data_IF_146431232465
#
_entry.id   IF_146431232465
#
_cell.length_a   1.000
_cell.length_b   1.000
_cell.length_c   1.000
_cell.angle_alpha   90.00
_cell.angle_beta   90.00
_cell.angle_gamma   90.00
#
_symmetry.space_group_name_H-M   'P 1'
#
loop_
_entity.id
_entity.type
_entity.pdbx_description
1 polymer ?
#
# COMPACT_ATOMS: atom_id res chain seq x y z
N UNK A 1 -20.18 -5.32 -19.81
CA UNK A 1 -20.05 -4.98 -18.18
C UNK A 1 -18.94 -5.34 -17.74
N UNK A 2 -17.99 -4.04 -17.01
CA UNK A 2 -16.80 -4.08 -16.51
C UNK A 2 -17.84 -4.15 -15.04
N UNK A 3 -17.25 -5.46 -14.25
CA UNK A 3 -17.72 -5.77 -12.80
C UNK A 3 -16.75 -4.86 -12.30
N UNK A 4 -17.53 -3.90 -11.88
CA UNK A 4 -16.65 -2.63 -10.86
C UNK A 4 -16.38 -3.66 -9.38
N UNK A 5 -15.14 -4.30 -9.61
CA UNK A 5 -14.38 -5.01 -8.32
C UNK A 5 -14.65 -3.65 -7.34
N UNK A 6 -15.19 -4.16 -5.79
CA UNK A 6 -15.26 -3.98 -4.49
C UNK A 6 -13.58 -3.22 -4.26
N UNK A 7 -13.34 -1.99 -3.68
CA UNK A 7 -11.99 -1.32 -3.40
C UNK A 7 -11.70 -2.39 -2.18
N UNK A 8 -12.65 -2.92 -0.87
CA UNK A 8 -12.99 -3.49 -0.14
C UNK A 8 -12.87 -4.72 0.16
N UNK A 9 -12.94 -5.58 1.23
CA UNK A 9 -13.27 -7.14 1.46
C UNK A 9 -13.42 -6.86 3.02
N UNK A 10 -14.63 -6.94 3.11
CA UNK A 10 -15.36 -7.13 4.84
C UNK A 10 -14.67 -8.54 5.01
N UNK A 11 -13.63 -8.24 6.35
CA UNK A 11 -13.21 -9.61 6.77
C UNK A 11 -13.78 -10.01 8.39
N UNK A 12 -14.79 -9.05 9.17
CA UNK A 12 -15.57 -9.04 10.24
C UNK A 12 -16.17 -7.96 10.22
N UNK A 13 -17.43 -7.80 10.72
CA UNK A 13 -18.45 -6.85 11.55
C UNK A 13 -19.26 -7.10 12.05
N UNK A 14 -19.57 -6.32 13.03
CA UNK A 14 -20.57 -6.77 14.61
C UNK A 14 -21.56 -5.21 14.33
N UNK A 15 -22.92 -5.65 14.65
CA UNK A 15 -23.43 -4.86 14.65
C UNK A 15 -24.61 -4.42 15.85
N UNK A 16 -23.83 -4.30 16.68
CA UNK A 16 -24.16 -4.02 18.09
C UNK A 16 -25.07 -3.02 18.65
N UNK A 17 -25.45 -1.67 17.74
CA UNK A 17 -26.61 -0.92 17.97
C UNK A 17 -27.08 -1.08 19.48
N UNK A 18 -26.18 -0.43 20.25
CA UNK A 18 -26.10 -1.10 22.03
C UNK A 18 -25.25 0.16 22.98
N UNK A 19 -26.37 0.64 24.08
CA UNK A 19 -25.76 1.23 25.40
C UNK A 19 -24.33 0.95 26.05
N UNK A 20 -23.14 0.79 25.76
CA UNK A 20 -22.29 0.04 26.34
C UNK A 20 -21.95 0.96 27.86
N UNK A 21 -21.41 0.14 29.11
CA UNK A 21 -21.29 0.53 30.22
C UNK A 21 -20.19 0.22 30.62
N UNK A 22 -19.56 -0.83 30.27
CA UNK A 22 -18.18 -1.16 30.82
C UNK A 22 -17.24 -1.03 29.95
N UNK A 23 -15.41 -1.32 29.67
CA UNK A 23 -14.38 -1.28 28.74
C UNK A 23 -14.61 -2.97 28.67
N UNK A 24 -14.25 -3.23 27.08
CA UNK A 24 -14.30 -4.37 26.60
C UNK A 24 -13.07 -4.64 25.72
N UNK A 25 -12.65 -5.63 25.08
CA UNK A 25 -12.28 -6.16 23.96
C UNK A 25 -12.74 -6.45 23.05
N UNK A 26 -12.16 -6.40 21.55
CA UNK A 26 -12.78 -6.76 20.48
C UNK A 26 -11.79 -7.41 20.00
N UNK A 27 -11.76 -8.78 19.58
CA UNK A 27 -10.81 -9.62 19.01
C UNK A 27 -11.02 -9.80 17.30
N UNK A 28 -10.10 -10.18 16.51
CA UNK A 28 -10.36 -10.15 15.60
C UNK A 28 -9.25 -10.77 14.65
N UNK A 29 -9.30 -11.77 13.87
CA UNK A 29 -7.94 -12.54 13.04
C UNK A 29 -7.76 -12.01 11.64
N UNK A 30 -6.98 -11.57 11.42
CA UNK A 30 -6.25 -11.15 9.85
C UNK A 30 -5.07 -12.86 9.22
N UNK A 31 -5.62 -12.88 7.99
CA UNK A 31 -4.74 -14.25 7.49
C UNK A 31 -4.17 -13.88 6.49
N UNK A 32 -3.91 -12.76 6.11
CA UNK A 32 -2.47 -12.20 5.79
C UNK A 32 -1.88 -10.69 5.98
N UNK A 33 -0.68 -10.48 6.11
CA UNK A 33 -0.20 -8.89 5.98
C UNK A 33 -0.64 -8.19 5.07
N UNK A 34 -1.32 -7.07 5.29
CA UNK A 34 -1.95 -5.46 4.13
C UNK A 34 -2.60 -4.42 4.76
N UNK A 35 -2.76 -3.81 4.37
CA UNK A 35 -3.74 -2.67 4.65
C UNK A 35 -4.66 -2.96 4.74
N UNK A 36 -5.58 -2.35 6.46
CA UNK A 36 -6.84 -2.69 6.41
C UNK A 36 -7.66 -1.55 6.92
N UNK A 37 -8.64 -0.95 6.73
CA UNK A 37 -9.62 -0.40 7.45
C UNK A 37 -10.14 -1.11 8.26
N UNK A 38 -9.98 -0.47 9.67
CA UNK A 38 -11.17 -0.60 10.89
C UNK A 38 -12.04 0.65 10.76
N UNK A 39 -13.14 0.22 10.94
CA UNK A 39 -14.63 1.48 11.06
C UNK A 39 -15.35 1.18 11.76
N UNK A 40 -15.67 2.71 12.84
CA UNK A 40 -16.37 1.89 13.90
C UNK A 40 -17.39 3.45 13.89
N UNK A 41 -18.41 2.90 14.39
CA UNK A 41 -19.70 3.90 14.17
C UNK A 41 -20.07 4.20 15.88
N UNK A 42 -19.75 5.30 16.61
CA UNK A 42 -20.96 5.60 18.07
C UNK A 42 -21.14 6.75 17.99
N UNK A 43 -22.50 6.94 19.03
CA UNK A 43 -23.20 8.05 19.38
C UNK A 43 -22.66 8.05 21.29
N UNK A 44 -22.53 9.52 21.37
CA UNK A 44 -22.21 9.68 22.61
C UNK A 44 -22.88 11.33 23.05
N UNK A 45 -23.36 11.23 24.58
CA UNK A 45 -24.71 12.21 24.63
C UNK A 45 -23.95 13.35 25.39
N UNK A 46 -24.10 14.20 24.86
CA UNK A 46 -23.81 15.83 26.20
C UNK A 46 -24.09 15.72 27.52
N UNK A 47 -23.43 16.22 28.52
CA UNK A 47 -23.70 16.18 30.04
C UNK A 47 -25.30 16.60 30.13
N UNK A 48 -25.54 17.90 29.21
CA UNK A 48 -27.04 17.86 29.76
C UNK A 48 -28.48 17.21 28.84
N UNK A 49 -28.10 16.19 28.14
CA UNK A 49 -28.60 15.34 26.96
C UNK A 49 -29.41 14.20 28.28
N UNK A 50 -28.53 14.12 29.22
CA UNK A 50 -28.67 13.17 30.30
C UNK A 50 -29.28 13.80 31.83
N UNK A 51 -29.82 14.86 31.85
CA UNK A 51 -30.60 15.82 32.82
C UNK A 51 -32.07 15.42 33.12
N UNK A 52 -32.51 14.44 34.41
CA UNK A 52 -33.93 15.00 34.57
C UNK A 52 -33.34 15.75 35.29
N UNK A 53 -34.59 16.69 35.40
CA UNK A 53 -35.20 17.98 35.91
C UNK A 53 -34.36 18.26 37.05
N UNK A 54 -34.40 17.49 38.42
CA UNK A 54 -34.42 17.31 40.07
C UNK A 54 -33.13 17.16 40.60
N UNK A 55 -32.09 15.90 39.85
CA UNK A 55 -31.09 15.87 41.07
C UNK A 55 -29.83 16.53 40.63
N UNK A 56 -28.97 17.48 41.37
CA UNK A 56 -27.76 17.97 40.87
C UNK A 56 -26.31 17.02 41.50
N UNK A 57 -26.46 15.83 40.70
CA UNK A 57 -25.29 14.54 40.92
C UNK A 57 -24.77 14.21 39.31
N UNK A 58 -24.30 14.39 39.35
CA UNK A 58 -23.39 14.36 38.07
C UNK A 58 -23.15 14.82 36.52
N UNK A 59 -23.03 15.96 36.44
CA UNK A 59 -22.56 16.64 35.32
C UNK A 59 -21.14 16.08 34.46
N UNK A 60 -21.49 14.66 34.09
CA UNK A 60 -20.73 13.84 33.39
C UNK A 60 -21.24 13.74 32.10
N UNK A 61 -20.66 13.56 30.33
CA UNK A 61 -20.97 13.28 29.43
C UNK A 61 -20.28 11.97 29.06
N UNK A 62 -21.20 11.77 28.16
CA UNK A 62 -20.62 10.06 27.48
C UNK A 62 -19.28 10.23 27.14
N UNK A 63 -18.49 9.21 27.20
CA UNK A 63 -17.43 8.93 26.21
C UNK A 63 -17.08 7.69 26.26
N UNK A 64 -16.57 7.16 24.23
CA UNK A 64 -15.94 6.14 24.08
C UNK A 64 -14.33 6.40 23.46
N UNK A 65 -13.87 5.58 24.08
CA UNK A 65 -12.21 6.06 23.27
C UNK A 65 -11.85 4.38 22.97
N UNK A 66 -11.08 4.10 21.83
CA UNK A 66 -10.37 3.11 21.10
C UNK A 66 -9.08 3.01 20.51
N UNK A 67 -8.85 1.40 21.70
CA UNK A 67 -6.96 1.59 21.11
C UNK A 67 -6.50 0.08 20.04
N UNK A 68 -6.48 0.20 18.87
CA UNK A 68 -5.83 -0.73 18.26
C UNK A 68 -4.39 -1.26 19.72
N UNK A 69 -3.93 -2.86 19.15
CA UNK A 69 -2.70 -3.03 20.52
C UNK A 69 -1.73 -2.47 19.89
N UNK A 70 -1.43 -2.24 18.65
CA UNK A 70 0.15 -1.71 17.98
C UNK A 70 0.03 -0.15 17.39
N UNK A 71 -1.20 0.58 17.53
CA UNK A 71 -1.16 1.69 17.33
C UNK A 71 -1.06 2.93 18.48
N UNK A 72 -0.36 3.80 18.16
CA UNK A 72 -0.13 4.82 19.61
C UNK A 72 -1.30 5.50 19.85
N UNK A 73 -2.15 5.93 18.93
CA UNK A 73 -3.15 6.80 18.69
C UNK A 73 -4.59 6.78 18.68
N UNK A 74 -4.92 7.06 19.92
CA UNK A 74 -6.72 6.73 20.29
C UNK A 74 -7.57 7.49 19.64
N UNK A 75 -8.47 6.73 18.99
CA UNK A 75 -10.28 7.37 18.28
C UNK A 75 -11.04 7.82 19.71
N UNK A 76 -11.47 8.57 19.37
CA UNK A 76 -12.50 9.17 20.20
C UNK A 76 -13.85 9.64 19.94
N UNK A 77 -14.97 8.95 21.00
CA UNK A 77 -16.50 9.86 20.50
C UNK A 77 -16.81 10.58 21.76
N UNK A 78 -16.44 11.94 21.76
CA UNK A 78 -16.68 13.12 22.51
C UNK A 78 -18.19 13.14 23.01
N UNK A 79 -19.06 12.99 24.15
CA UNK A 79 -20.58 13.32 23.80
C UNK A 79 -20.60 15.26 24.01
N UNK A 80 -19.73 15.96 24.48
CA UNK A 80 -20.07 17.49 24.24
C UNK A 80 -19.91 17.59 22.47
N UNK A 81 -18.95 17.51 21.98
CA UNK A 81 -18.98 17.81 20.98
C UNK A 81 -20.23 16.50 19.51
N UNK A 82 -20.75 15.59 20.06
CA UNK A 82 -21.79 14.79 19.51
C UNK A 82 -22.88 14.96 19.52
N UNK A 83 -23.12 15.44 20.91
CA UNK A 83 -24.67 15.85 21.41
C UNK A 83 -25.66 14.55 20.92
N UNK A 84 -25.45 13.35 21.26
CA UNK A 84 -25.80 11.80 20.76
C UNK A 84 -26.46 11.68 19.53
N UNK A 85 -25.49 12.24 18.48
CA UNK A 85 -25.32 12.19 16.78
C UNK A 85 -24.12 11.10 16.88
N UNK A 86 -24.55 10.27 15.35
CA UNK A 86 -23.29 8.97 15.57
C UNK A 86 -22.01 9.89 14.54
N UNK A 87 -20.74 9.61 15.13
CA UNK A 87 -19.46 9.89 14.23
C UNK A 87 -19.14 8.80 13.73
N UNK A 88 -18.02 8.31 12.82
CA UNK A 88 -17.75 7.36 12.38
C UNK A 88 -15.93 7.46 12.35
N UNK A 89 -15.79 6.75 13.11
CA UNK A 89 -14.18 6.92 13.10
C UNK A 89 -13.32 5.99 12.87
N UNK A 90 -12.73 5.78 11.77
CA UNK A 90 -11.71 5.17 11.28
C UNK A 90 -10.51 4.93 11.16
N UNK A 91 -9.98 3.65 11.18
CA UNK A 91 -7.81 3.99 11.26
C UNK A 91 -7.72 2.90 9.85
N UNK A 92 -6.66 3.43 9.01
CA UNK A 92 -6.36 2.78 8.31
C UNK A 92 -4.89 2.80 8.64
N UNK A 93 -4.19 1.35 8.41
CA UNK A 93 -3.26 0.82 9.32
C UNK A 93 -2.45 -0.35 7.91
N UNK A 94 -1.54 -0.78 8.39
CA UNK A 94 -0.85 -1.97 7.62
C UNK A 94 -0.63 -3.04 9.02
N UNK A 95 -1.25 -4.03 9.21
CA UNK A 95 -1.69 -5.31 9.87
C UNK A 95 -0.99 -6.29 9.10
N UNK A 96 -0.23 -6.99 10.46
CA UNK A 96 0.51 -8.61 10.12
C UNK A 96 -0.74 -9.46 10.33
N UNK A 97 -0.49 -10.40 9.76
CA UNK A 97 -1.39 -11.28 9.80
C UNK A 97 -1.43 -11.90 11.45
N UNK A 98 -2.67 -12.56 11.66
CA UNK A 98 -2.43 -12.81 12.90
C UNK A 98 -3.49 -12.65 13.82
N UNK A 99 -3.57 -12.65 14.84
CA UNK A 99 -4.52 -11.97 16.45
C UNK A 99 -4.72 -10.62 16.76
N UNK A 100 -5.56 -9.48 16.12
CA UNK A 100 -5.58 -8.22 16.47
C UNK A 100 -6.68 -8.00 17.38
N UNK A 101 -6.45 -7.00 18.04
CA UNK A 101 -7.49 -6.78 18.95
C UNK A 101 -7.56 -4.70 19.41
N UNK A 102 -9.07 -4.89 19.49
CA UNK A 102 -9.26 -3.56 19.95
C UNK A 102 -9.63 -2.92 21.36
N UNK A 103 -8.78 -2.37 22.35
CA UNK A 103 -9.09 -2.10 23.57
C UNK A 103 -10.62 -0.90 23.29
N UNK A 104 -11.43 -0.82 24.04
CA UNK A 104 -12.72 0.15 24.42
C UNK A 104 -12.79 0.69 25.74
N UNK A 105 -12.42 1.85 26.02
CA UNK A 105 -12.31 2.34 27.19
C UNK A 105 -13.59 3.40 27.24
N UNK A 106 -14.84 3.17 28.20
CA UNK A 106 -15.67 3.85 28.31
C UNK A 106 -16.39 4.33 29.58
N UNK A 107 -16.94 5.95 28.99
CA UNK A 107 -17.22 6.58 30.18
C UNK A 107 -18.76 6.76 30.09
N UNK A 108 -19.26 6.35 31.36
CA UNK A 108 -21.31 6.27 31.39
C UNK A 108 -21.75 5.09 30.31
N UNK A 109 -22.33 5.69 29.32
CA UNK A 109 -23.20 4.83 28.74
C UNK A 109 -23.62 5.56 27.42
N UNK A 110 -22.35 5.67 26.43
CA UNK A 110 -21.98 5.39 25.03
C UNK A 110 -22.96 4.36 24.36
N UNK A 111 -23.48 4.64 23.03
CA UNK A 111 -23.97 3.82 22.56
C UNK A 111 -22.93 3.26 21.01
N UNK A 112 -23.14 2.71 21.27
CA UNK A 112 -21.85 1.65 19.89
C UNK A 112 -22.87 0.98 19.03
N UNK A 113 -22.52 1.79 17.57
CA UNK A 113 -23.44 1.26 16.38
C UNK A 113 -22.24 -0.18 15.97
N UNK A 114 -21.27 -0.09 15.08
CA UNK A 114 -21.04 -1.32 14.45
C UNK A 114 -19.43 -1.14 14.86
N UNK A 115 -18.74 -2.04 14.44
CA UNK A 115 -17.20 -2.81 14.39
C UNK A 115 -17.04 -3.51 13.13
N UNK A 116 -16.66 -2.77 12.06
CA UNK A 116 -16.28 -3.45 10.64
C UNK A 116 -14.83 -3.03 10.60
N UNK A 117 -14.19 -4.21 9.77
CA UNK A 117 -12.52 -4.65 9.45
C UNK A 117 -12.67 -5.00 7.99
N UNK A 118 -11.86 -3.96 7.39
CA UNK A 118 -11.92 -4.17 5.99
C UNK A 118 -10.26 -4.58 5.61
N UNK A 119 -10.25 -5.77 4.66
CA UNK A 119 -9.01 -5.71 3.71
C UNK A 119 -9.39 -4.97 2.71
N UNK A 120 -8.06 -3.91 2.51
CA UNK A 120 -8.46 -3.07 1.15
C UNK A 120 -7.95 -3.47 -0.09
N UNK A 121 -8.41 -3.74 -1.01
CA UNK A 121 -8.03 -4.52 -2.24
C UNK A 121 -7.15 -3.51 -2.94
N UNK A 122 -7.52 -2.39 -3.45
CA UNK A 122 -7.50 -1.50 -4.23
C UNK A 122 -6.21 -0.77 -3.25
N UNK A 123 -4.87 -0.88 -3.63
CA UNK A 123 -3.66 -0.50 -2.93
C UNK A 123 -3.95 1.02 -3.24
N UNK A 124 -3.96 1.40 -4.76
CA UNK A 124 -4.16 2.97 -5.32
C UNK A 124 -4.47 3.86 -4.77
N UNK A 125 -5.95 3.19 -4.84
CA UNK A 125 -7.04 4.80 -4.82
C UNK A 125 -8.04 4.28 -4.30
N UNK A 126 -8.16 3.90 -3.03
CA UNK A 126 -9.28 3.27 -2.20
C UNK A 126 -10.17 4.20 -2.18
N UNK A 127 -11.68 4.31 -2.22
CA UNK A 127 -12.73 5.05 -2.11
C UNK A 127 -13.36 4.55 -1.23
N UNK A 128 -13.49 5.44 0.20
CA UNK A 128 -14.10 5.40 1.45
C UNK A 128 -15.70 5.69 1.33
N UNK A 129 -16.13 6.25 0.44
CA UNK A 129 -17.35 6.54 0.03
C UNK A 129 -18.36 5.40 0.31
N UNK A 130 -17.95 4.02 -0.22
CA UNK A 130 -18.50 2.72 0.18
C UNK A 130 -18.84 2.60 1.74
N UNK A 131 -17.76 2.97 2.34
CA UNK A 131 -17.63 3.13 3.92
C UNK A 131 -18.67 3.87 4.65
N UNK A 132 -18.44 4.84 4.44
CA UNK A 132 -19.40 6.15 4.85
C UNK A 132 -21.32 6.07 4.58
N UNK A 133 -21.63 6.07 5.60
CA UNK A 133 -23.00 5.79 6.03
C UNK A 133 -23.88 7.37 5.11
N UNK A 134 -24.52 7.41 3.60
CA UNK A 134 -24.88 8.14 2.85
C UNK A 134 -26.13 9.06 3.85
N UNK A 135 -26.68 8.84 4.63
CA UNK A 135 -27.93 9.11 5.71
C UNK A 135 -27.14 10.00 6.99
N UNK A 136 -26.66 11.43 6.41
CA UNK A 136 -25.87 11.93 7.49
C UNK A 136 -27.33 12.57 8.29
N UNK A 137 -27.21 12.15 10.25
CA UNK A 137 -27.97 12.91 10.92
C UNK A 137 -27.51 14.18 10.94
N UNK A 138 -28.91 15.13 10.65
CA UNK A 138 -29.08 16.74 10.63
C UNK A 138 -28.51 17.47 12.59
N UNK A 139 -27.41 17.98 12.34
CA UNK A 139 -26.92 18.47 13.23
C UNK A 139 -25.76 19.49 13.06
N UNK A 140 -25.86 20.47 14.09
CA UNK A 140 -24.84 21.86 14.30
C UNK A 140 -23.36 21.32 14.32
N UNK A 141 -22.86 22.04 13.53
CA UNK A 141 -21.28 21.94 13.49
C UNK A 141 -20.55 20.59 14.74
N UNK A 142 -20.89 19.51 14.03
CA UNK A 142 -20.62 18.41 14.80
C UNK A 142 -19.18 17.59 14.07
N UNK A 143 -18.63 16.67 14.91
CA UNK A 143 -17.60 16.00 14.43
C UNK A 143 -18.47 14.99 13.39
N UNK A 144 -18.22 14.49 12.25
CA UNK A 144 -18.50 13.24 11.21
C UNK A 144 -17.62 12.37 10.91
N UNK A 145 -16.68 12.27 10.76
CA UNK A 145 -15.73 11.47 10.49
C UNK A 145 -13.81 11.80 10.89
N UNK A 146 -13.82 10.49 11.51
CA UNK A 146 -12.29 10.83 11.73
C UNK A 146 -11.61 9.81 11.29
N UNK A 147 -10.53 9.85 10.24
CA UNK A 147 -9.50 9.16 9.74
C UNK A 147 -8.26 9.21 10.52
N UNK A 148 -7.96 8.11 11.04
CA UNK A 148 -6.40 8.39 11.60
C UNK A 148 -5.63 7.40 10.42
N UNK A 149 -4.86 7.97 9.70
CA UNK A 149 -3.64 7.06 8.98
C UNK A 149 -2.54 6.53 9.54
N UNK A 150 -1.71 5.62 9.91
CA UNK A 150 -0.71 5.13 10.59
C UNK A 150 -0.17 4.18 9.85
N UNK A 151 1.14 4.61 9.56
CA UNK A 151 2.20 3.71 8.89
C UNK A 151 2.01 3.73 7.75
N UNK A 152 1.04 4.36 6.80
CA UNK A 152 1.07 4.29 5.49
C UNK A 152 1.26 5.72 4.96
N UNK A 153 1.81 5.60 3.92
CA UNK A 153 1.97 6.75 3.39
C UNK A 153 0.68 7.17 2.35
N UNK A 154 0.70 8.15 2.27
CA UNK A 154 -0.89 8.98 1.69
C UNK A 154 -0.63 10.26 1.02
N UNK A 155 -0.25 9.99 -0.54
CA UNK A 155 0.24 11.38 -1.29
C UNK A 155 -1.17 12.51 -1.04
N UNK A 156 -2.09 12.10 -1.75
CA UNK A 156 -3.45 13.28 -2.17
C UNK A 156 -4.70 12.54 -1.38
N UNK A 157 -5.69 13.24 -0.83
CA UNK A 157 -6.46 12.97 -1.13
C UNK A 157 -7.45 13.63 -2.12
N UNK A 158 -8.57 12.80 -2.27
CA UNK A 158 -9.69 13.56 -3.21
C UNK A 158 -10.98 13.57 -2.63
N UNK A 159 -11.77 14.27 -2.10
CA UNK A 159 -13.20 14.53 -1.14
C UNK A 159 -14.13 15.29 -2.86
N UNK A 160 -14.97 14.61 -2.83
CA UNK A 160 -16.31 15.45 -3.65
C UNK A 160 -17.38 15.57 -2.84
N UNK A 161 -17.71 16.69 -2.27
CA UNK A 161 -18.89 16.86 -1.42
C UNK A 161 -20.01 18.09 -2.01
N UNK A 162 -21.28 17.43 -1.83
CA UNK A 162 -22.68 18.33 -2.39
C UNK A 162 -23.14 18.90 -1.01
N UNK A 163 -23.43 20.21 -0.98
CA UNK A 163 -24.02 20.98 0.32
C UNK A 163 -24.86 21.75 -0.43
N UNK A 164 -26.02 21.83 0.22
CA UNK A 164 -27.64 22.90 0.24
C UNK A 164 -27.33 24.38 0.67
N UNK A 165 -28.17 24.94 -0.20
CA UNK A 165 -28.20 26.17 0.53
C UNK A 165 -29.63 26.57 1.32
N UNK A 166 -29.51 26.63 2.25
CA UNK A 166 -30.70 27.13 3.23
C UNK A 166 -32.36 27.27 2.59
N UNK A 167 -32.20 28.21 1.27
CA UNK A 167 -33.23 28.09 0.80
C UNK A 167 -34.14 26.75 0.19
N UNK A 168 -33.25 25.68 0.16
CA UNK A 168 -33.63 24.73 -0.36
C UNK A 168 -34.57 23.67 0.79
N UNK A 169 -34.64 24.11 2.16
CA UNK A 169 -35.34 23.36 3.12
C UNK A 169 -36.65 24.54 3.08
N UNK A 170 -37.85 23.08 2.84
CA UNK A 170 -38.97 23.40 3.47
C UNK A 170 -39.27 23.54 4.77
N UNK A 171 -39.46 24.91 5.41
CA UNK A 171 -40.20 25.21 6.44
C UNK A 171 -38.98 25.95 7.43
N UNK A 172 -39.33 27.30 7.91
CA UNK A 172 -38.62 28.01 8.79
C UNK A 172 -36.93 27.92 9.40
N UNK A 173 -36.43 27.19 8.72
CA UNK A 173 -35.05 27.90 9.12
C UNK A 173 -34.03 27.49 7.84
N UNK A 174 -33.34 29.13 7.64
CA UNK A 174 -32.60 29.22 6.54
C UNK A 174 -31.38 28.60 6.54
N UNK A 175 -30.82 27.54 7.54
CA UNK A 175 -29.54 27.14 7.56
C UNK A 175 -29.14 26.54 6.21
N UNK A 176 -27.94 27.03 5.90
CA UNK A 176 -27.42 26.07 4.66
C UNK A 176 -26.37 24.53 5.08
N UNK A 177 -25.84 23.20 4.52
CA UNK A 177 -24.67 22.60 4.57
C UNK A 177 -23.52 22.82 4.56
N UNK A 178 -23.34 22.79 5.35
CA UNK A 178 -21.53 23.10 5.74
C UNK A 178 -20.48 21.86 5.69
N UNK A 179 -19.18 21.49 4.70
CA UNK A 179 -18.71 20.44 5.46
C UNK A 179 -17.48 21.25 5.46
N UNK A 180 -16.86 21.00 6.61
CA UNK A 180 -14.97 21.51 7.20
C UNK A 180 -14.26 19.81 6.99
N UNK A 181 -13.18 20.19 6.65
CA UNK A 181 -11.68 19.56 6.80
C UNK A 181 -10.60 20.30 7.31
N UNK A 182 -10.53 18.98 8.51
CA UNK A 182 -8.91 19.11 9.77
C UNK A 182 -8.05 17.99 9.16
N UNK A 183 -6.81 18.59 8.62
CA UNK A 183 -5.90 17.94 8.40
C UNK A 183 -4.65 18.23 9.43
N UNK A 184 -4.46 17.10 10.29
CA UNK A 184 -3.15 17.51 11.03
C UNK A 184 -3.63 18.58 11.84
N UNK A 185 -4.58 18.81 12.04
CA UNK A 185 -4.97 20.06 13.36
C UNK A 185 -5.38 21.69 12.62
N UNK A 186 -4.70 21.15 11.30
CA UNK A 186 -5.41 22.55 10.34
C UNK A 186 -6.56 22.65 9.80
N UNK A 187 -7.30 23.65 9.99
CA UNK A 187 -8.18 23.97 8.70
C UNK A 187 -8.15 24.25 7.71
N UNK A 188 -8.79 23.11 6.60
CA UNK A 188 -8.74 23.42 4.88
C UNK A 188 -9.54 24.95 4.60
N UNK A 189 -9.35 25.66 4.40
CA UNK A 189 -9.87 26.97 4.23
C UNK A 189 -10.87 27.12 2.87
N UNK A 190 -11.79 27.67 2.57
CA UNK A 190 -12.63 28.19 1.74
C UNK A 190 -11.82 29.25 0.92
N UNK A 191 -11.85 29.79 -0.06
CA UNK A 191 -11.68 30.38 -1.21
C UNK A 191 -12.77 31.32 -2.24
N UNK A 192 -13.75 30.73 -1.82
CA UNK A 192 -15.10 31.15 -2.35
C UNK A 192 -15.50 32.46 -1.65
N UNK A 193 -16.03 33.39 -2.64
CA UNK A 193 -16.82 35.02 -1.78
C UNK A 193 -17.96 34.39 -1.24
N UNK A 194 -17.66 35.20 -0.31
CA UNK A 194 -19.44 35.28 0.95
C UNK A 194 -19.30 33.79 1.49
N UNK A 195 -18.43 33.02 1.34
CA UNK A 195 -18.74 32.04 2.37
C UNK A 195 -18.12 32.07 3.78
N UNK A 196 -18.31 30.69 4.63
CA UNK A 196 -17.24 31.17 5.85
C UNK A 196 -16.72 30.11 5.45
N UNK A 197 -15.22 30.88 6.20
CA UNK A 197 -13.85 31.00 5.63
C UNK A 197 -13.44 29.30 5.83
N UNK A 198 -14.38 28.69 7.22
CA UNK A 198 -13.60 27.73 8.15
C UNK A 198 -14.25 26.71 7.26
N UNK A 199 -15.52 26.19 6.20
CA UNK A 199 -15.70 25.39 5.87
C UNK A 199 -15.88 25.58 4.10
N UNK A 200 -15.17 24.77 3.68
CA UNK A 200 -14.25 24.42 2.03
C UNK A 200 -15.41 24.09 1.61
N UNK A 201 -16.53 22.97 1.82
CA UNK A 201 -17.66 23.17 0.67
C UNK A 201 -19.10 24.33 2.32
N UNK A 202 -19.44 25.60 1.45
CA UNK A 202 -19.98 26.05 2.17
C UNK A 202 -21.49 26.32 1.21
N UNK A 203 -22.64 25.85 1.81
CA UNK A 203 -23.94 25.88 1.11
C UNK A 203 -24.53 26.84 0.57
N UNK A 204 -24.17 28.65 1.54
CA UNK A 204 -23.91 29.89 1.39
C UNK A 204 -23.30 30.53 0.23
N UNK A 205 -21.86 29.31 -0.06
CA UNK A 205 -21.25 30.04 -1.48
C UNK A 205 -22.45 29.70 -2.64
N UNK A 206 -23.29 29.15 -2.66
CA UNK A 206 -23.62 28.66 -3.83
C UNK A 206 -24.90 29.66 -3.97
N UNK A 207 -25.25 30.25 -5.56
CA UNK A 207 -25.73 30.87 -5.69
C UNK A 207 -27.46 30.29 -6.21
N UNK A 208 -28.13 31.43 -6.00
CA UNK A 208 -29.55 31.18 -5.90
C UNK A 208 -30.75 29.78 -5.95
N UNK A 209 -29.94 29.06 -7.20
CA UNK A 209 -30.91 27.86 -7.68
C UNK A 209 -30.27 26.55 -7.85
N UNK A 210 -29.53 26.02 -7.99
CA UNK A 210 -28.85 24.80 -8.51
C UNK A 210 -27.44 23.95 -7.07
N UNK A 211 -27.60 22.94 -6.22
CA UNK A 211 -26.70 21.67 -5.75
C UNK A 211 -25.63 21.96 -6.91
N UNK A 212 -24.47 22.35 -5.75
CA UNK A 212 -23.20 22.08 -6.83
C UNK A 212 -22.38 21.41 -5.99
N UNK A 213 -22.13 19.85 -6.85
CA UNK A 213 -20.97 19.30 -6.07
C UNK A 213 -19.19 20.17 -6.24
N UNK A 214 -18.56 19.98 -5.05
CA UNK A 214 -17.34 20.68 -5.50
C UNK A 214 -16.46 19.71 -4.93
N UNK A 215 -15.38 19.06 -5.66
CA UNK A 215 -13.95 18.43 -5.65
C UNK A 215 -13.00 19.04 -4.84
N UNK A 216 -12.12 18.84 -4.17
CA UNK A 216 -10.87 19.23 -3.08
C UNK A 216 -10.05 17.99 -3.21
N UNK A 217 -8.76 18.36 -4.12
CA UNK A 217 -7.83 17.93 -3.86
C UNK A 217 -6.54 18.34 -3.42
N UNK A 218 -5.71 17.57 -2.15
CA UNK A 218 -5.16 17.86 -1.21
C UNK A 218 -3.93 17.03 -0.95
N UNK A 219 -3.17 17.26 -1.65
CA UNK A 219 -1.66 16.65 -1.93
C UNK A 219 -1.71 17.01 0.11
N UNK A 220 -0.75 15.33 0.90
CA UNK A 220 -0.41 15.69 1.74
C UNK A 220 0.74 15.68 2.13
N UNK A 221 1.81 15.93 3.27
CA UNK A 221 2.84 16.03 3.59
C UNK A 221 3.46 14.14 3.56
N UNK A 222 4.93 13.90 2.88
CA UNK A 222 5.15 13.16 3.24
C UNK A 222 5.46 12.39 4.75
N UNK A 223 4.42 12.12 5.22
CA UNK A 223 4.84 11.52 6.85
C UNK A 223 3.70 9.98 7.20
N UNK A 224 4.21 9.37 8.26
CA UNK A 224 3.66 8.04 8.06
C UNK A 224 2.03 8.35 9.19
N UNK A 225 1.77 9.49 9.21
CA UNK A 225 0.94 9.51 10.42
C UNK A 225 0.13 11.02 9.77
N UNK A 226 -1.23 10.48 9.85
CA UNK A 226 -2.34 12.28 9.52
C UNK A 226 -3.28 11.39 10.04
N UNK A 227 -3.70 12.87 10.30
CA UNK A 227 -5.35 12.61 11.42
C UNK A 227 -6.25 13.82 10.30
N UNK A 228 -7.42 13.23 9.80
CA UNK A 228 -8.35 14.06 9.20
C UNK A 228 -9.38 13.88 9.76
N UNK A 229 -10.29 15.11 10.28
CA UNK A 229 -11.34 15.35 9.99
C UNK A 229 -12.52 16.30 9.37
N UNK A 230 -13.72 15.27 9.69
CA UNK A 230 -14.90 15.94 8.28
C UNK A 230 -15.52 16.44 9.99
N UNK A 231 -15.76 17.81 10.14
CA UNK A 231 -17.09 17.90 10.73
C UNK A 231 -18.11 18.67 9.75
N UNK A 232 -19.57 18.53 9.96
CA UNK A 232 -20.66 18.55 9.42
C UNK A 232 -21.23 19.96 9.52
N UNK A 233 -22.19 20.91 9.30
CA UNK A 233 -23.54 21.43 9.42
C UNK A 233 -24.44 21.27 8.54
N UNK A 234 -25.66 20.50 9.14
CA UNK A 234 -26.42 20.06 8.98
C UNK A 234 -26.33 18.80 7.77
N UNK A 235 -26.82 18.89 6.97
CA UNK A 235 -26.67 17.42 6.22
C UNK A 235 -25.86 17.17 4.88
N UNK A 236 -24.62 17.27 5.06
CA UNK A 236 -24.10 17.65 3.65
C UNK A 236 -23.96 16.13 3.00
N UNK A 237 -23.66 15.87 1.61
CA UNK A 237 -23.58 14.89 1.05
C UNK A 237 -22.14 14.37 0.45
N UNK A 238 -21.75 13.30 1.30
CA UNK A 238 -19.95 13.04 0.64
C UNK A 238 -20.04 12.13 -0.73
N UNK A 239 -19.88 12.65 -2.02
CA UNK A 239 -19.84 11.44 -3.20
C UNK A 239 -18.47 11.16 -3.38
N UNK A 240 -17.72 11.36 -3.25
CA UNK A 240 -16.84 10.86 -3.29
C UNK A 240 -15.39 11.34 -1.76
N UNK A 241 -14.75 10.00 -1.74
CA UNK A 241 -13.75 10.05 -0.72
C UNK A 241 -13.14 9.24 -0.78
N UNK A 242 -11.55 9.31 -2.13
CA UNK A 242 -10.48 8.93 -1.99
C UNK A 242 -8.86 9.50 -1.45
N UNK A 243 -8.08 8.02 -1.44
CA UNK A 243 -7.11 8.26 -0.74
C UNK A 243 -5.92 7.89 -1.88
N UNK A 244 -5.50 8.59 -2.29
CA UNK A 244 -3.94 8.13 -3.06
C UNK A 244 -3.19 7.85 -2.34
N UNK A 245 -3.06 6.61 -1.86
CA UNK A 245 -2.04 6.12 -1.53
C UNK A 245 -0.47 6.00 -2.31
N UNK A 246 0.25 6.27 -1.67
CA UNK A 246 1.83 6.40 -2.10
C UNK A 246 1.41 4.59 -2.53
N UNK A 247 2.51 4.30 -3.84
CA UNK A 247 2.28 2.97 -3.98
C UNK A 247 3.43 2.28 -2.92
N UNK A 248 3.31 1.78 -1.95
CA UNK A 248 3.75 0.83 -1.35
C UNK A 248 3.73 -0.17 -2.33
N UNK A 249 5.27 -0.32 -3.09
CA UNK A 249 5.83 -1.19 -3.29
C UNK A 249 5.17 -2.96 -3.00
N UNK A 250 4.00 -2.79 -3.16
CA UNK A 250 3.04 -4.33 -2.56
C UNK A 250 4.60 -5.13 -2.61
N UNK A 251 5.13 -5.27 -1.37
CA UNK A 251 6.57 -6.18 -1.21
C UNK A 251 5.74 -7.50 -2.00
N UNK A 252 6.39 -7.77 -3.08
CA UNK A 252 6.09 -9.17 -3.81
C UNK A 252 6.41 -10.02 -3.24
N UNK A 253 5.48 -10.84 -2.57
CA UNK A 253 5.75 -11.97 -1.38
C UNK A 253 6.42 -13.22 -2.29
N UNK A 254 7.47 -14.02 -2.36
CA UNK A 254 8.20 -14.54 -2.95
C UNK A 254 6.73 -15.81 -3.09
N UNK A 255 6.44 -15.90 -4.58
CA UNK A 255 5.60 -17.23 -5.18
C UNK A 255 6.74 -17.95 -5.79
N UNK A 256 6.80 -19.34 -5.24
CA UNK A 256 7.57 -20.54 -5.79
C UNK A 256 7.02 -21.19 -6.95
N UNK A 257 6.06 -20.89 -7.32
CA UNK A 257 5.32 -21.04 -9.03
C UNK A 257 5.24 -20.00 -9.65
N UNK A 258 5.34 -18.47 -9.18
CA UNK A 258 5.40 -17.51 -10.15
C UNK A 258 6.68 -16.51 -10.14
N UNK A 259 8.16 -16.70 -10.09
CA UNK A 259 9.33 -15.86 -9.57
C UNK A 259 9.03 -14.48 -9.99
N UNK A 260 9.28 -14.41 -11.41
CA UNK A 260 8.68 -13.27 -12.08
C UNK A 260 7.97 -13.61 -13.83
N UNK A 261 7.49 -12.52 -13.89
CA UNK A 261 6.14 -12.93 -15.30
C UNK A 261 6.97 -12.77 -16.70
N UNK A 262 6.94 -13.35 -17.58
CA UNK A 262 7.59 -13.59 -18.81
C UNK A 262 8.24 -12.17 -19.52
N UNK A 263 7.09 -10.63 -19.48
CA UNK A 263 7.67 -9.66 -19.97
C UNK A 263 8.70 -8.89 -19.23
N UNK A 264 8.72 -9.60 -18.21
CA UNK A 264 9.98 -8.63 -16.84
C UNK A 264 10.99 -10.16 -17.58
N UNK A 265 10.86 -11.06 -17.50
CA UNK A 265 12.12 -11.93 -17.99
C UNK A 265 12.69 -11.55 -19.41
N UNK A 266 12.10 -10.95 -20.45
CA UNK A 266 12.34 -10.62 -21.69
C UNK A 266 12.55 -9.22 -21.91
N UNK A 267 11.92 -8.32 -21.05
CA UNK A 267 12.25 -7.08 -21.68
C UNK A 267 13.66 -6.12 -21.73
N UNK A 268 13.62 -5.62 -22.94
CA UNK A 268 14.63 -4.94 -23.23
C UNK A 268 14.90 -3.70 -22.66
N UNK A 269 13.99 -2.85 -21.48
CA UNK A 269 14.31 -1.72 -21.40
C UNK A 269 15.31 -0.90 -21.26
N UNK A 270 15.47 -1.85 -20.32
CA UNK A 270 17.48 -1.27 -20.06
C UNK A 270 17.87 -1.11 -21.54
N UNK A 271 18.40 0.35 -21.48
CA UNK A 271 19.66 0.61 -22.48
C UNK A 271 21.12 0.25 -21.65
N UNK A 272 22.47 0.89 -22.63
CA UNK A 272 23.37 0.58 -22.42
C UNK A 272 23.65 1.75 -21.42
N UNK A 273 23.52 2.81 -21.46
CA UNK A 273 23.44 3.66 -20.31
C UNK A 273 23.08 3.23 -18.88
N UNK A 274 22.09 3.14 -19.31
CA UNK A 274 21.45 2.45 -17.66
C UNK A 274 21.72 1.82 -17.25
N UNK A 275 21.99 0.44 -17.46
CA UNK A 275 22.86 -0.25 -17.54
C UNK A 275 24.55 0.02 -16.54
N UNK A 276 25.30 0.88 -17.07
CA UNK A 276 26.51 1.47 -16.70
C UNK A 276 26.32 2.02 -15.62
N UNK A 277 25.00 2.93 -15.35
CA UNK A 277 24.92 3.87 -14.47
C UNK A 277 24.27 2.57 -13.39
N UNK A 278 23.60 2.23 -13.12
CA UNK A 278 23.32 1.02 -12.18
C UNK A 278 24.59 0.63 -11.68
N UNK A 279 25.31 -0.09 -12.75
CA UNK A 279 26.43 -1.21 -12.48
C UNK A 279 27.88 0.64 -11.60
N UNK A 280 27.43 1.24 -12.03
CA UNK A 280 28.73 2.46 -11.32
C UNK A 280 27.38 2.77 -10.02
N UNK A 281 26.77 3.15 -9.75
CA UNK A 281 25.75 2.90 -8.53
C UNK A 281 26.31 2.26 -7.39
N UNK A 282 26.05 0.89 -8.14
CA UNK A 282 26.46 0.05 -6.69
C UNK A 282 27.66 -0.44 -6.71
N UNK A 283 29.02 0.30 -7.56
CA UNK A 283 30.17 -0.24 -7.24
C UNK A 283 30.74 1.38 -6.81
N UNK A 284 30.28 2.69 -6.82
CA UNK A 284 31.08 3.91 -6.91
C UNK A 284 32.51 3.94 -6.08
N UNK A 285 32.19 3.12 -4.70
CA UNK A 285 33.28 3.23 -4.25
C UNK A 285 34.43 2.37 -4.10
N UNK A 286 34.46 1.54 -5.36
CA UNK A 286 35.61 0.68 -5.83
C UNK A 286 36.24 1.27 -7.42
N UNK A 287 37.35 1.53 -7.52
CA UNK A 287 37.15 1.73 -9.16
C UNK A 287 37.46 -0.31 -10.06
N UNK A 288 37.98 -1.25 -9.19
CA UNK A 288 37.64 -2.41 -9.55
C UNK A 288 36.24 -2.74 -9.35
N UNK A 289 35.74 -2.35 -9.01
CA UNK A 289 33.88 -3.18 -9.35
C UNK A 289 33.65 -2.97 -10.84
N UNK A 290 32.63 -3.88 -11.14
CA UNK A 290 32.41 -3.99 -12.99
C UNK A 290 31.78 -3.11 -13.49
N UNK A 291 31.23 -2.36 -12.81
CA UNK A 291 30.63 -0.74 -13.33
C UNK A 291 32.12 0.07 -13.72
N UNK A 292 33.37 0.06 -13.88
CA UNK A 292 34.45 0.67 -13.95
C UNK A 292 35.26 -0.41 -14.87
N UNK A 293 35.49 -1.78 -14.73
CA UNK A 293 35.74 -2.67 -15.40
C UNK A 293 35.72 -2.97 -16.90
N UNK A 294 37.39 -2.98 -17.83
CA UNK A 294 36.46 -3.76 -19.51
C UNK A 294 37.24 -4.82 -19.32
N UNK A 295 36.53 -5.53 -20.43
CA UNK A 295 36.85 -7.00 -20.96
C UNK A 295 37.23 -6.49 -22.13
N UNK A 296 38.07 -7.15 -22.56
CA UNK A 296 38.42 -6.74 -24.24
C UNK A 296 38.56 -6.08 -25.12
N UNK A 297 38.34 -4.63 -24.45
CA UNK A 297 38.14 -3.15 -24.56
C UNK A 297 36.64 -2.49 -24.31
N UNK A 298 35.75 -3.41 -23.71
CA UNK A 298 34.65 -3.36 -23.25
C UNK A 298 34.09 -3.13 -22.04
N UNK A 299 33.07 -2.09 -22.27
CA UNK A 299 32.57 -2.31 -20.82
C UNK A 299 31.83 -3.37 -19.82
N UNK A 300 31.61 -3.54 -18.50
CA UNK A 300 30.26 -4.99 -18.82
C UNK A 300 28.93 -4.46 -19.33
N UNK A 301 28.44 -3.10 -19.00
CA UNK A 301 27.28 -2.32 -19.44
C UNK A 301 27.12 -3.00 -20.66
N UNK A 302 28.24 -2.59 -21.78
CA UNK A 302 28.57 -2.95 -23.13
C UNK A 302 28.04 -4.28 -23.58
N UNK A 303 28.67 -5.10 -22.74
CA UNK A 303 28.47 -7.15 -22.93
C UNK A 303 27.57 -7.37 -22.57
N UNK A 304 26.81 -6.89 -21.23
CA UNK A 304 25.38 -7.20 -20.85
C UNK A 304 24.50 -7.14 -21.46
N UNK A 305 24.53 -5.44 -22.19
CA UNK A 305 23.37 -4.87 -23.17
C UNK A 305 23.55 -6.30 -24.55
N UNK A 306 24.33 -6.15 -24.95
CA UNK A 306 24.57 -7.02 -26.15
C UNK A 306 24.21 -7.80 -26.38
N UNK A 307 24.67 -9.02 -25.26
CA UNK A 307 24.29 -10.41 -25.04
C UNK A 307 22.64 -10.46 -24.71
N UNK A 308 21.87 -9.24 -24.09
CA UNK A 308 20.73 -9.28 -23.04
C UNK A 308 19.95 -9.53 -24.92
N UNK A 309 20.06 -8.25 -25.79
CA UNK A 309 19.43 -8.09 -27.28
C UNK A 309 19.73 -9.52 -27.81
N UNK A 310 20.97 -9.80 -27.70
CA UNK A 310 21.15 -11.35 -28.86
C UNK A 310 20.11 -12.25 -28.62
N UNK A 311 19.83 -12.45 -27.07
CA UNK A 311 19.48 -13.53 -26.10
C UNK A 311 18.13 -13.59 -26.01
N UNK A 312 17.39 -11.86 -26.44
CA UNK A 312 15.56 -11.38 -25.64
C UNK A 312 15.54 -11.85 -24.41
N UNK A 313 17.06 -11.77 -23.84
CA UNK A 313 16.54 -11.62 -22.09
C UNK A 313 16.15 -10.26 -21.49
N UNK A 314 16.02 -10.16 -20.11
CA UNK A 314 16.37 -8.80 -19.92
C UNK A 314 18.15 -8.30 -19.11
N UNK A 315 18.14 -7.14 -19.55
CA UNK A 315 19.51 -7.26 -18.30
C UNK A 315 19.25 -7.41 -17.03
N UNK A 316 18.20 -7.15 -16.72
CA UNK A 316 18.16 -7.04 -15.30
C UNK A 316 18.11 -8.42 -14.87
N UNK A 317 17.18 -9.79 -15.39
CA UNK A 317 17.94 -11.09 -15.04
C UNK A 317 19.76 -11.59 -15.02
N UNK A 318 19.90 -10.43 -16.24
CA UNK A 318 21.61 -11.17 -16.01
C UNK A 318 22.31 -10.24 -14.50
N UNK A 319 21.89 -8.82 -14.23
CA UNK A 319 22.81 -8.42 -13.57
C UNK A 319 22.16 -8.86 -11.86
N UNK A 320 20.82 -9.38 -11.53
CA UNK A 320 20.35 -10.40 -10.88
C UNK A 320 21.18 -11.74 -10.69
N UNK A 321 21.24 -12.39 -11.96
CA UNK A 321 22.15 -13.89 -11.62
C UNK A 321 23.59 -13.44 -11.58
N UNK A 322 24.10 -12.43 -11.94
CA UNK A 322 26.00 -11.87 -11.75
C UNK A 322 25.94 -11.71 -10.05
N UNK A 323 24.69 -11.35 -9.01
CA UNK A 323 24.78 -10.99 -7.95
C UNK A 323 24.37 -12.21 -7.54
N UNK A 324 23.72 -13.11 -7.64
CA UNK A 324 23.11 -14.42 -7.20
C UNK A 324 24.47 -15.16 -7.11
N UNK A 325 25.14 -15.92 -8.29
CA UNK A 325 25.93 -16.63 -8.47
C UNK A 325 26.83 -16.60 -7.78
N UNK A 326 27.72 -15.29 -7.68
CA UNK A 326 29.43 -14.91 -7.54
C UNK A 326 29.06 -13.55 -6.90
N UNK A 327 28.09 -13.13 -6.81
CA UNK A 327 27.91 -11.42 -5.86
C UNK A 327 29.03 -10.49 -6.07
N UNK A 328 28.32 -10.10 -7.59
CA UNK A 328 29.92 -9.46 -8.50
C UNK A 328 29.00 -7.67 -8.42
N UNK A 329 27.40 -7.77 -8.36
CA UNK A 329 27.15 -6.16 -8.30
C UNK A 329 27.15 -5.45 -7.07
N UNK A 330 27.12 -6.32 -5.86
CA UNK A 330 27.12 -5.39 -4.57
C UNK A 330 27.41 -6.04 -3.39
N UNK A 331 28.04 -5.28 -3.05
CA UNK A 331 28.71 -6.14 -1.74
C UNK A 331 30.20 -5.87 -1.45
N UNK A 332 30.50 -6.61 -0.35
CA UNK A 332 31.92 -6.26 -0.20
C UNK A 332 32.90 -7.55 -1.12
N UNK A 333 32.09 -8.43 -1.98
CA UNK A 333 32.72 -9.51 -3.10
C UNK A 333 32.46 -8.61 -4.08
N UNK A 334 31.77 -7.25 -4.32
CA UNK A 334 31.46 -6.55 -5.60
C UNK A 334 32.78 -5.49 -5.62
N UNK A 335 33.39 -4.95 -4.43
CA UNK A 335 34.57 -3.86 -4.54
C UNK A 335 35.87 -4.75 -5.51
N UNK A 336 35.78 -6.18 -5.33
CA UNK A 336 37.44 -6.18 -5.93
C UNK A 336 36.66 -7.46 -6.48
N UNK A 337 36.25 -8.20 -7.56
CA UNK A 337 36.17 -9.28 -8.03
C UNK A 337 37.39 -10.06 -8.28
N UNK A 338 37.63 -11.34 -7.69
CA UNK A 338 38.49 -12.23 -8.53
C UNK A 338 38.44 -12.54 -9.48
N UNK A 339 40.12 -13.38 -10.03
CA UNK A 339 39.48 -14.28 -11.81
C UNK A 339 38.46 -15.25 -11.51
N UNK A 340 38.83 -15.79 -10.75
CA UNK A 340 37.53 -17.14 -10.50
C UNK A 340 36.48 -16.40 -10.58
N UNK A 341 35.62 -15.46 -9.42
CA UNK A 341 34.15 -15.21 -9.73
C UNK A 341 34.11 -14.29 -11.34
N UNK A 342 34.87 -14.04 -12.11
CA UNK A 342 34.90 -13.66 -13.36
C UNK A 342 35.04 -14.33 -14.35
N UNK A 343 35.57 -15.79 -14.10
CA UNK A 343 35.46 -16.96 -14.81
C UNK A 343 34.37 -17.82 -14.42
N UNK A 344 33.68 -17.73 -13.70
CA UNK A 344 32.37 -18.69 -12.95
C UNK A 344 31.33 -17.64 -12.83
N UNK A 345 31.31 -16.34 -13.87
CA UNK A 345 30.32 -15.11 -13.41
C UNK A 345 28.38 -15.62 -13.18
N UNK A 346 28.75 -16.50 -13.98
CA UNK A 346 27.13 -17.30 -14.21
C UNK A 346 27.10 -18.92 -14.19
N UNK A 347 28.02 -19.31 -13.43
CA UNK A 347 27.85 -20.39 -12.93
C UNK A 347 27.98 -21.47 -13.73
N UNK A 348 28.16 -21.29 -15.46
CA UNK A 348 27.89 -21.48 -16.55
C UNK A 348 29.34 -23.01 -16.77
N UNK A 349 29.09 -23.93 -16.54
CA UNK A 349 30.77 -25.15 -17.12
C UNK A 349 31.38 -25.05 -15.35
N UNK A 350 31.05 -25.07 -14.47
CA UNK A 350 31.15 -25.51 -12.83
C UNK A 350 30.78 -26.57 -12.78
N UNK A 351 31.81 -27.40 -12.58
CA UNK A 351 31.76 -28.46 -12.53
C UNK A 351 31.79 -29.07 -10.57
N UNK A 352 31.49 -30.02 -10.11
CA UNK A 352 31.05 -30.50 -8.69
C UNK A 352 32.62 -30.21 -7.72
N UNK A 353 33.67 -29.95 -8.32
CA UNK A 353 35.07 -30.21 -7.52
C UNK A 353 35.26 -28.17 -7.94
N UNK A 354 35.14 -27.59 -8.15
CA UNK A 354 34.79 -26.07 -8.32
C UNK A 354 35.57 -25.57 -9.91
N UNK A 355 36.23 -26.90 -10.39
CA UNK A 355 36.83 -26.21 -11.27
C UNK A 355 35.92 -25.65 -13.18
N UNK A 356 35.93 -24.44 -13.30
CA UNK A 356 35.47 -24.20 -14.78
C UNK A 356 35.92 -24.68 -15.86
N UNK A 357 35.01 -25.03 -16.27
CA UNK A 357 35.76 -25.65 -17.98
C UNK A 357 35.82 -24.63 -18.92
N UNK A 358 37.12 -24.41 -19.05
CA UNK A 358 37.84 -23.68 -20.59
C UNK A 358 37.33 -22.76 -21.14
N UNK A 359 36.16 -23.50 -21.97
CA UNK A 359 35.70 -22.90 -22.59
C UNK A 359 34.58 -21.49 -22.11
N UNK A 360 34.49 -22.12 -20.96
CA UNK A 360 33.20 -21.11 -20.19
C UNK A 360 33.98 -19.78 -19.40
N UNK A 361 35.57 -19.74 -19.24
CA UNK A 361 36.07 -19.35 -18.34
C UNK A 361 36.09 -17.56 -19.29
N UNK A 362 36.01 -16.77 -18.21
CA UNK A 362 35.85 -15.32 -18.46
C UNK A 362 34.78 -14.62 -18.28
N UNK A 363 34.48 -13.42 -18.12
CA UNK A 363 33.24 -12.55 -17.67
C UNK A 363 32.39 -12.26 -19.20
N UNK A 364 32.71 -12.47 -20.35
CA UNK A 364 31.99 -12.23 -21.48
C UNK A 364 31.75 -13.78 -22.20
N UNK A 365 32.20 -14.75 -21.67
CA UNK A 365 31.95 -16.48 -22.18
C UNK A 365 30.46 -16.77 -20.92
N UNK A 366 31.04 -16.02 -19.52
CA UNK A 366 30.30 -16.46 -18.72
C UNK A 366 28.87 -15.66 -19.08
N UNK A 367 28.35 -14.63 -18.80
CA UNK A 367 27.72 -13.48 -19.55
C UNK A 367 26.67 -13.98 -21.21
N UNK A 368 27.48 -14.21 -21.97
CA UNK A 368 27.26 -15.11 -23.08
C UNK A 368 26.29 -16.14 -22.99
N UNK A 369 26.79 -17.22 -22.21
CA UNK A 369 26.66 -18.64 -22.38
C UNK A 369 25.33 -18.99 -20.71
N UNK A 370 25.43 -18.16 -20.40
CA UNK A 370 24.31 -17.94 -19.23
C UNK A 370 23.31 -17.19 -19.73
N UNK A 371 23.42 -16.17 -20.43
CA UNK A 371 22.01 -16.01 -21.21
C UNK A 371 21.27 -16.70 -22.38
N UNK A 372 22.44 -17.18 -23.30
CA UNK A 372 21.84 -18.32 -24.12
C UNK A 372 21.15 -19.80 -23.64
N UNK A 373 21.43 -19.74 -21.83
CA UNK A 373 21.15 -20.88 -21.38
C UNK A 373 19.99 -21.06 -21.34
N UNK A 374 19.39 -19.38 -20.13
CA UNK A 374 18.22 -18.97 -19.85
C UNK A 374 17.15 -18.48 -21.17
N UNK A 375 17.70 -18.75 -22.04
CA UNK A 375 16.75 -18.10 -22.72
C UNK A 375 16.16 -19.52 -23.81
N UNK A 376 17.20 -20.83 -24.15
CA UNK A 376 16.80 -21.87 -23.95
C UNK A 376 15.74 -22.38 -23.28
N UNK A 377 16.12 -22.55 -22.10
CA UNK A 377 15.02 -23.02 -21.08
C UNK A 377 13.67 -22.18 -20.74
N UNK A 378 13.96 -21.04 -21.54
CA UNK A 378 12.56 -20.44 -21.31
C UNK A 378 11.68 -21.26 -22.71
N UNK A 379 12.52 -21.46 -23.82
CA UNK A 379 11.94 -21.64 -24.66
C UNK A 379 11.34 -23.41 -24.76
N UNK A 380 11.86 -23.96 -23.71
CA UNK A 380 11.95 -25.42 -23.34
C UNK A 380 10.29 -25.51 -22.67
N UNK A 381 10.18 -24.47 -22.01
CA UNK A 381 9.05 -24.59 -20.91
C UNK A 381 7.56 -25.00 -21.41
N UNK A 382 7.27 -24.44 -22.47
CA UNK A 382 6.13 -24.96 -22.76
C UNK A 382 5.68 -26.66 -23.57
N UNK A 383 7.02 -27.16 -23.92
CA UNK A 383 7.08 -28.77 -24.53
C UNK A 383 7.20 -29.58 -23.19
N UNK A 384 7.94 -28.68 -22.04
CA UNK A 384 8.13 -29.55 -21.09
C UNK A 384 6.64 -29.67 -19.74
N UNK A 385 5.89 -28.68 -20.81
CA UNK A 385 4.58 -28.65 -20.15
C UNK A 385 4.70 -27.48 -18.64
N UNK A 386 5.56 -27.47 -18.45
CA UNK A 386 5.88 -26.46 -17.35
C UNK A 386 6.03 -26.93 -15.68
N UNK A 387 6.64 -28.31 -16.29
CA UNK A 387 6.73 -29.37 -15.17
C UNK A 387 7.98 -29.32 -14.60
N UNK A 388 8.54 -29.47 -13.31
CA UNK A 388 9.93 -29.16 -13.23
C UNK A 388 10.02 -30.84 -11.93
N UNK A 389 10.66 -31.30 -12.23
CA UNK A 389 10.94 -32.52 -11.40
C UNK A 389 11.93 -32.45 -10.24
N UNK A 390 11.91 -33.00 -9.15
CA UNK A 390 12.92 -32.58 -8.16
C UNK A 390 13.56 -31.43 -7.60
N UNK A 391 12.84 -30.29 -7.44
CA UNK A 391 13.38 -29.04 -7.14
C UNK A 391 13.29 -29.13 -5.65
N UNK A 392 14.33 -29.62 -4.82
CA UNK A 392 14.20 -29.74 -3.16
C UNK A 392 13.56 -31.20 -3.07
N UNK A 393 13.33 -32.51 -3.95
CA UNK A 393 12.61 -33.03 -3.59
C UNK A 393 11.03 -32.94 -4.12
N UNK A 394 10.39 -32.13 -4.81
CA UNK A 394 9.23 -31.61 -5.27
C UNK A 394 9.05 -31.60 -6.67
N UNK A 395 7.86 -31.86 -6.98
CA UNK A 395 7.32 -32.00 -7.85
C UNK A 395 6.71 -30.68 -8.09
N UNK A 396 7.13 -29.43 -9.13
CA UNK A 396 6.40 -28.16 -9.36
C UNK A 396 5.78 -28.19 -10.63
N UNK A 397 4.36 -26.71 -10.66
CA UNK A 397 3.97 -27.21 -12.08
C UNK A 397 4.40 -25.44 -12.15
N UNK A 398 4.79 -25.04 -12.37
CA UNK A 398 4.50 -23.65 -12.78
C UNK A 398 4.20 -22.64 -13.39
N UNK A 399 3.96 -21.45 -13.40
CA UNK A 399 2.66 -20.68 -14.05
C UNK A 399 3.58 -20.11 -15.46
N UNK A 400 4.70 -19.81 -15.73
CA UNK A 400 5.19 -19.14 -16.96
C UNK A 400 6.62 -20.10 -17.38
N UNK A 401 6.98 -19.54 -18.26
CA UNK A 401 8.60 -19.80 -19.05
C UNK A 401 9.37 -19.40 -18.31
N UNK A 402 9.40 -17.86 -17.76
CA UNK A 402 10.65 -17.39 -17.00
C UNK A 402 10.90 -18.46 -15.31
N UNK A 403 9.73 -18.41 -14.72
CA UNK A 403 9.48 -19.52 -13.41
C UNK A 403 10.42 -20.68 -13.85
N UNK A 404 10.05 -21.32 -14.79
CA UNK A 404 10.37 -22.80 -15.89
C UNK A 404 11.93 -22.70 -15.57
N UNK A 405 12.13 -21.71 -16.58
CA UNK A 405 13.64 -20.99 -16.64
C UNK A 405 14.61 -20.92 -15.64
N UNK A 406 14.53 -20.09 -14.42
CA UNK A 406 14.99 -20.09 -13.50
C UNK A 406 15.13 -21.30 -12.88
N UNK A 407 14.33 -21.97 -12.56
CA UNK A 407 14.75 -23.20 -11.62
C UNK A 407 15.25 -24.08 -12.15
N UNK A 408 15.15 -24.55 -14.33
CA UNK A 408 15.92 -25.17 -14.87
C UNK A 408 17.38 -24.98 -14.75
N UNK A 409 17.71 -23.74 -14.15
CA UNK A 409 18.97 -22.95 -14.87
C UNK A 409 19.77 -23.55 -13.03
N UNK A 410 18.72 -22.91 -12.00
CA UNK A 410 18.76 -22.94 -10.43
C UNK A 410 18.64 -24.31 -10.17
N UNK A 411 18.24 -25.70 -9.57
CA UNK A 411 16.95 -26.11 -8.94
C UNK A 411 16.80 -26.91 -7.28
N UNK A 412 16.69 -25.43 -7.12
CA UNK A 412 16.29 -25.20 -5.73
C UNK A 412 15.32 -24.23 -5.33
N UNK A 413 14.60 -24.43 -4.64
CA UNK A 413 14.08 -23.44 -3.88
C UNK A 413 14.86 -21.96 -3.15
N UNK A 414 15.51 -22.46 -2.42
CA UNK A 414 16.19 -21.40 -2.23
C UNK A 414 17.14 -20.26 -3.01
N UNK A 415 17.36 -21.11 -4.30
CA UNK A 415 17.94 -20.44 -5.32
C UNK A 415 17.02 -19.20 -5.69
N UNK A 416 15.95 -19.94 -6.32
CA UNK A 416 14.65 -19.20 -6.81
C UNK A 416 14.05 -17.79 -6.01
N UNK A 417 14.01 -18.52 -4.15
CA UNK A 417 14.40 -17.12 -3.93
C UNK A 417 14.71 -16.01 -3.45
N UNK A 418 16.65 -16.26 -3.77
CA UNK A 418 17.55 -15.82 -3.53
C UNK A 418 17.52 -14.26 -4.86
N UNK A 419 16.93 -15.55 -6.29
CA UNK A 419 16.93 -14.30 -7.27
C UNK A 419 15.84 -13.40 -7.34
N UNK A 420 14.69 -13.68 -6.33
CA UNK A 420 13.67 -12.63 -6.31
C UNK A 420 13.57 -11.72 -5.51
N UNK A 421 14.31 -11.81 -4.20
CA UNK A 421 14.25 -11.07 -3.51
C UNK A 421 15.45 -10.33 -4.02
N UNK A 422 16.70 -10.56 -4.74
CA UNK A 422 17.46 -9.62 -5.34
C UNK A 422 16.73 -8.50 -6.67
N UNK A 423 16.17 -9.43 -7.34
CA UNK A 423 15.66 -8.85 -8.62
C UNK A 423 14.73 -7.79 -8.23
N UNK A 424 13.57 -8.12 -6.99
CA UNK A 424 12.79 -7.01 -6.11
C UNK A 424 13.83 -5.92 -5.53
N UNK A 425 15.05 -6.11 -4.63
CA UNK A 425 15.97 -5.39 -3.88
C UNK A 425 16.12 -4.43 -5.17
N UNK A 426 16.85 -4.68 -6.67
CA UNK A 426 17.13 -3.85 -7.81
C UNK A 426 16.60 -2.88 -8.08
N UNK A 427 15.47 -3.33 -8.70
CA UNK A 427 14.47 -3.23 -9.97
C UNK A 427 13.02 -2.05 -8.95
N UNK A 428 12.86 -2.56 -8.24
CA UNK A 428 11.54 -2.56 -7.74
C UNK A 428 11.46 -1.99 -5.65
#
# INVERSE_FOLDING_TARGET
MLEVMSDFKLIKTSNINAKIAKDFSFNFGIESSGIYLVAITAQASAWWQNFPQFLKRYFQDDNLSMKLNNISHELKWNGNDLKGLEQTNMLLAQLDAGQQQIAFIVKQQPKLGSISIYEILNTKNPNLTEIISPNIEDGNRRPLIKLLISDITVEKIIIEAEVFTGKQHLLFFHDDDDLQLIINGEIVKNDLPKSHENWYWCGRAQSQLKTQSRTLEKTLLNQKQHILELYADRTPIIQRFELILSTIMSQTVFNELLIIDDAAFTSLTLNQKEIEEFLQDKGKDSSTHLGFRKFDGKSSAEVIYRVAKANTISPMVILTKLQAEQGLILGDKAKNPTQFQLDSALGVGMLDDGTVLKQYQGFINQVTSGAESLHKLFAQAEQEKFILKNIDGKTLVVKNSATYSLYRYTPHLAGAKLFFDIYHNFFK
#
